data_IF_252084185679
#
_entry.id   IF_252084185679
#
_cell.length_a   1.000
_cell.length_b   1.000
_cell.length_c   1.000
_cell.angle_alpha   90.00
_cell.angle_beta   90.00
_cell.angle_gamma   90.00
#
_symmetry.space_group_name_H-M   'P 1'
#
loop_
_entity.id
_entity.type
_entity.pdbx_description
1 polymer ?
#
# COMPACT_ATOMS: atom_id res chain seq x y z
N UNK A 1 -29.59 -40.38 -33.28
CA UNK A 1 -29.44 -41.08 -32.57
C UNK A 1 -28.50 -40.78 -31.27
N UNK A 2 -28.77 -40.03 -29.81
CA UNK A 2 -27.92 -39.90 -28.89
C UNK A 2 -28.68 -41.33 -27.48
N UNK A 3 -27.87 -42.54 -28.28
CA UNK A 3 -27.94 -43.62 -27.01
C UNK A 3 -27.46 -43.80 -25.76
N UNK A 4 -26.83 -42.77 -25.18
CA UNK A 4 -26.20 -42.98 -24.47
C UNK A 4 -25.83 -42.12 -23.19
N UNK A 5 -27.27 -41.60 -22.69
CA UNK A 5 -27.67 -40.91 -21.72
C UNK A 5 -28.28 -41.94 -20.64
N UNK A 6 -27.57 -42.89 -19.79
CA UNK A 6 -28.80 -43.47 -18.85
C UNK A 6 -29.88 -42.55 -18.17
N UNK A 7 -31.04 -43.28 -18.17
CA UNK A 7 -32.29 -43.26 -17.75
C UNK A 7 -32.65 -42.47 -16.40
N UNK A 8 -31.64 -42.78 -15.53
CA UNK A 8 -31.07 -42.53 -14.23
C UNK A 8 -30.91 -41.16 -14.30
N UNK A 9 -30.57 -40.57 -15.19
CA UNK A 9 -29.31 -39.18 -15.46
C UNK A 9 -30.53 -38.18 -16.32
N UNK A 10 -31.34 -39.08 -16.56
CA UNK A 10 -32.51 -37.58 -17.12
C UNK A 10 -33.46 -37.87 -16.38
N UNK A 11 -34.11 -38.91 -15.27
CA UNK A 11 -34.68 -38.50 -14.31
C UNK A 11 -34.29 -37.38 -12.83
N UNK A 12 -32.74 -38.09 -12.95
CA UNK A 12 -32.03 -37.45 -11.97
C UNK A 12 -32.26 -35.46 -12.34
N UNK A 13 -31.69 -35.46 -13.21
CA UNK A 13 -31.82 -34.13 -14.74
C UNK A 13 -33.56 -33.28 -14.32
N UNK A 14 -34.39 -33.98 -14.37
CA UNK A 14 -35.68 -33.54 -14.56
C UNK A 14 -36.36 -33.24 -12.96
N UNK A 15 -35.64 -33.56 -11.92
CA UNK A 15 -35.90 -33.72 -10.37
C UNK A 15 -35.12 -32.41 -9.75
N UNK A 16 -34.16 -31.29 -10.67
CA UNK A 16 -33.83 -30.26 -10.15
C UNK A 16 -34.86 -29.35 -10.63
N UNK A 17 -34.90 -28.75 -9.74
CA UNK A 17 -35.90 -27.47 -9.83
C UNK A 17 -34.95 -26.28 -10.23
N UNK A 18 -34.82 -26.33 -12.02
CA UNK A 18 -33.46 -25.63 -12.77
C UNK A 18 -34.07 -23.68 -12.21
N UNK A 19 -35.37 -23.81 -12.23
CA UNK A 19 -35.71 -22.55 -11.86
C UNK A 19 -35.24 -21.77 -10.56
N UNK A 20 -35.73 -22.48 -9.62
CA UNK A 20 -35.23 -22.17 -7.77
C UNK A 20 -33.73 -21.91 -8.41
N UNK A 21 -33.18 -22.64 -8.54
CA UNK A 21 -31.57 -22.72 -8.55
C UNK A 21 -30.93 -21.24 -9.37
N UNK A 22 -31.51 -21.25 -10.66
CA UNK A 22 -31.03 -20.20 -11.25
C UNK A 22 -31.46 -18.51 -11.22
N UNK A 23 -32.13 -18.55 -10.09
CA UNK A 23 -33.07 -17.47 -9.15
C UNK A 23 -32.39 -17.20 -8.53
N UNK A 24 -31.54 -18.31 -7.68
CA UNK A 24 -30.70 -18.21 -6.48
C UNK A 24 -28.93 -17.78 -6.57
N UNK A 25 -28.92 -18.35 -8.34
CA UNK A 25 -27.25 -18.04 -8.64
C UNK A 25 -27.79 -16.13 -9.06
N UNK A 26 -28.49 -16.28 -9.40
CA UNK A 26 -29.09 -14.46 -10.09
C UNK A 26 -29.19 -13.89 -8.95
N UNK A 27 -29.81 -14.08 -7.72
CA UNK A 27 -29.59 -13.18 -6.39
C UNK A 27 -28.32 -13.30 -6.10
N UNK A 28 -27.57 -14.07 -5.82
CA UNK A 28 -25.79 -14.04 -5.37
C UNK A 28 -25.39 -13.25 -6.14
N UNK A 29 -25.47 -13.78 -7.49
CA UNK A 29 -24.66 -12.73 -8.49
C UNK A 29 -25.00 -11.12 -8.27
N UNK A 30 -26.13 -10.84 -8.12
CA UNK A 30 -27.01 -9.43 -8.05
C UNK A 30 -26.46 -9.03 -6.01
N UNK A 31 -26.22 -9.58 -5.32
CA UNK A 31 -26.07 -9.35 -4.33
C UNK A 31 -24.12 -9.14 -4.17
N UNK A 32 -24.12 -10.08 -4.46
CA UNK A 32 -22.35 -9.68 -4.85
C UNK A 32 -21.77 -8.44 -5.56
N UNK A 33 -22.15 -8.71 -6.74
CA UNK A 33 -22.41 -7.08 -7.30
C UNK A 33 -22.77 -5.75 -6.90
N UNK A 34 -24.11 -5.43 -5.78
CA UNK A 34 -23.78 -4.87 -5.02
C UNK A 34 -23.08 -4.08 -3.98
N UNK A 35 -22.88 -5.69 -2.99
CA UNK A 35 -20.86 -5.34 -2.24
C UNK A 35 -19.72 -5.01 -3.10
N UNK A 36 -19.72 -5.17 -4.12
CA UNK A 36 -18.33 -4.76 -5.04
C UNK A 36 -18.31 -3.81 -5.13
N UNK A 37 -20.11 -3.13 -5.61
CA UNK A 37 -20.07 -1.36 -6.15
C UNK A 37 -19.86 -1.08 -4.57
N UNK A 38 -20.25 -1.23 -3.58
CA UNK A 38 -20.07 -0.55 -2.49
C UNK A 38 -18.50 -0.04 -1.46
N UNK A 39 -17.96 -1.59 -1.43
CA UNK A 39 -16.41 -1.37 -1.98
C UNK A 39 -15.98 -0.49 -2.88
N UNK A 40 -16.16 -0.31 -4.10
CA UNK A 40 -15.79 0.43 -4.95
C UNK A 40 -15.78 1.43 -4.39
N UNK A 41 -16.74 2.07 -4.08
CA UNK A 41 -17.41 3.27 -3.67
C UNK A 41 -17.10 3.89 -2.23
N UNK A 42 -16.84 2.57 -1.52
CA UNK A 42 -16.44 3.49 -0.61
C UNK A 42 -14.84 3.41 -0.29
N UNK A 43 -13.87 2.32 -1.80
CA UNK A 43 -12.35 2.73 -1.49
C UNK A 43 -12.24 4.29 -2.31
N UNK A 44 -12.74 4.68 -3.53
CA UNK A 44 -12.53 5.79 -4.33
C UNK A 44 -13.03 7.03 -3.43
N UNK A 45 -14.09 7.17 -2.49
CA UNK A 45 -14.26 7.94 -1.66
C UNK A 45 -13.11 8.06 -1.00
N UNK A 46 -12.54 7.22 -0.11
CA UNK A 46 -11.88 7.33 1.27
C UNK A 46 -10.27 7.84 0.52
N UNK A 47 -10.17 7.26 -1.08
CA UNK A 47 -9.05 7.70 -1.81
C UNK A 47 -8.54 9.07 -1.76
N UNK A 48 -10.35 10.10 -2.26
CA UNK A 48 -10.87 11.56 -2.24
C UNK A 48 -10.17 11.97 -1.01
N UNK A 49 -10.84 11.61 -0.15
CA UNK A 49 -10.55 12.19 1.21
C UNK A 49 -9.24 12.12 1.66
N UNK A 50 -8.44 11.18 1.28
CA UNK A 50 -6.92 11.06 1.63
C UNK A 50 -6.08 11.76 0.65
N UNK A 51 -6.08 12.12 -0.28
CA UNK A 51 -5.87 12.86 -1.28
C UNK A 51 -5.96 14.69 -1.07
N UNK A 52 -7.44 14.20 -0.60
CA UNK A 52 -7.44 15.90 0.17
C UNK A 52 -7.08 16.17 1.18
N UNK A 53 -6.79 15.15 2.03
CA UNK A 53 -5.94 15.44 3.30
C UNK A 53 -4.17 15.78 3.18
N UNK A 54 -3.64 14.76 2.47
CA UNK A 54 -2.64 15.37 2.30
C UNK A 54 -2.55 16.16 1.75
N UNK A 55 -3.17 16.33 0.39
CA UNK A 55 -3.07 17.69 0.12
C UNK A 55 -2.74 19.35 1.06
N UNK A 56 -4.07 19.17 2.15
CA UNK A 56 -4.12 20.10 3.13
C UNK A 56 -2.79 20.04 4.47
N UNK A 57 -2.48 18.47 4.66
CA UNK A 57 -1.32 18.54 5.24
C UNK A 57 -0.44 19.02 4.88
N UNK A 58 0.32 18.70 3.24
CA UNK A 58 1.54 19.59 2.32
C UNK A 58 1.45 21.23 2.90
N UNK A 59 0.32 21.87 2.76
CA UNK A 59 0.32 23.06 2.53
C UNK A 59 0.55 23.83 4.28
N UNK A 60 0.03 22.42 5.28
CA UNK A 60 0.31 23.22 6.56
C UNK A 60 1.52 23.04 6.89
N UNK A 61 2.13 21.84 6.10
CA UNK A 61 4.07 21.44 6.26
C UNK A 61 4.66 22.85 5.63
N UNK A 62 4.29 22.83 4.71
CA UNK A 62 4.91 24.21 4.35
C UNK A 62 4.71 25.34 4.79
N UNK A 63 3.56 25.70 5.34
CA UNK A 63 3.21 26.84 5.97
C UNK A 63 4.24 26.86 7.39
N UNK A 64 4.11 25.70 8.15
CA UNK A 64 4.70 25.60 9.40
C UNK A 64 6.47 25.70 9.19
N UNK A 65 6.76 25.07 8.11
CA UNK A 65 8.35 25.23 8.00
C UNK A 65 9.06 26.45 7.32
N UNK A 66 8.35 27.46 6.87
CA UNK A 66 8.24 28.86 6.41
C UNK A 66 8.15 29.99 7.91
N UNK A 67 7.51 29.45 9.06
CA UNK A 67 7.32 30.25 10.14
C UNK A 67 7.85 28.98 11.03
N UNK A 68 9.24 28.23 10.68
CA UNK A 68 9.62 27.19 11.69
C UNK A 68 10.65 28.08 13.16
N UNK A 69 11.22 29.50 12.18
CA UNK A 69 12.31 29.40 13.04
C UNK A 69 11.73 30.89 14.30
N UNK A 70 10.07 31.38 13.47
CA UNK A 70 9.39 32.30 14.88
C UNK A 70 8.80 31.38 15.13
N UNK A 71 7.56 30.44 14.90
CA UNK A 71 6.98 29.43 15.81
C UNK A 71 7.86 28.28 16.94
N UNK A 72 9.33 28.13 16.69
CA UNK A 72 10.13 27.65 17.58
C UNK A 72 10.93 28.44 18.62
N UNK A 73 11.14 30.09 18.42
CA UNK A 73 11.61 31.10 19.25
C UNK A 73 10.38 31.52 20.47
N UNK A 74 9.15 31.65 19.64
CA UNK A 74 8.44 31.47 20.73
C UNK A 74 7.99 30.67 21.67
N UNK A 75 7.54 29.66 21.28
CA UNK A 75 7.66 28.48 21.67
C UNK A 75 8.45 28.29 23.11
N UNK A 76 9.95 28.50 22.90
CA UNK A 76 10.74 28.48 23.64
C UNK A 76 10.60 29.47 24.82
N UNK A 77 10.69 30.65 24.43
CA UNK A 77 10.40 31.90 25.04
C UNK A 77 9.22 31.62 25.83
N UNK A 78 7.99 30.83 25.73
CA UNK A 78 6.99 30.14 26.21
C UNK A 78 7.31 29.15 27.38
N UNK A 79 8.03 28.55 27.15
CA UNK A 79 8.70 27.13 27.88
C UNK A 79 9.42 28.03 28.80
N UNK A 80 10.10 28.07 28.38
CA UNK A 80 11.60 29.06 29.44
C UNK A 80 10.43 29.49 30.74
N UNK A 81 9.50 30.38 30.12
CA UNK A 81 9.27 31.52 31.69
C UNK A 81 8.09 30.74 32.41
N UNK A 82 7.26 29.63 31.76
CA UNK A 82 6.25 28.73 32.36
C UNK A 82 6.84 27.60 32.52
N UNK A 83 7.97 26.92 32.51
CA UNK A 83 8.83 25.35 33.08
C UNK A 83 9.93 25.43 33.19
N UNK A 84 9.97 24.82 34.32
CA UNK A 84 11.52 24.79 35.28
C UNK A 84 12.35 24.53 34.38
N UNK A 85 13.81 24.24 34.32
CA UNK A 85 14.52 24.44 33.70
C UNK A 85 14.86 23.00 33.31
N UNK A 86 15.05 22.22 34.29
CA UNK A 86 15.25 20.66 34.44
C UNK A 86 14.19 19.87 33.21
N UNK A 87 13.31 20.47 33.10
CA UNK A 87 11.95 20.10 32.03
C UNK A 87 12.42 20.70 31.00
N UNK A 88 12.46 21.74 30.53
CA UNK A 88 13.13 22.52 29.17
C UNK A 88 14.17 21.67 28.71
N UNK A 89 14.90 21.29 29.23
CA UNK A 89 16.09 20.52 29.06
C UNK A 89 15.84 19.35 28.14
N UNK A 90 15.22 18.92 29.08
CA UNK A 90 14.81 17.31 28.79
C UNK A 90 13.61 17.43 27.13
N UNK A 91 13.03 18.22 27.39
CA UNK A 91 11.83 18.68 26.29
C UNK A 91 13.35 18.87 24.69
N UNK A 92 13.75 19.80 24.88
CA UNK A 92 14.29 20.21 24.09
C UNK A 92 15.71 18.94 23.56
N UNK A 93 15.86 18.02 24.44
CA UNK A 93 16.77 16.92 24.23
C UNK A 93 15.90 15.85 23.27
N UNK A 94 14.71 15.91 23.76
CA UNK A 94 13.32 14.72 23.31
C UNK A 94 13.21 15.51 21.55
N UNK A 95 13.31 16.65 21.64
CA UNK A 95 12.97 17.42 20.16
C UNK A 95 13.76 17.14 19.59
N UNK A 96 14.68 17.12 19.86
CA UNK A 96 16.65 16.75 18.82
C UNK A 96 16.62 15.04 18.53
N UNK A 97 16.22 14.78 19.56
CA UNK A 97 16.38 13.24 19.17
C UNK A 97 15.03 12.66 17.97
N UNK A 98 14.18 13.55 18.45
CA UNK A 98 13.17 13.22 17.36
C UNK A 98 13.23 14.04 16.39
N UNK A 99 13.58 14.96 15.77
CA UNK A 99 14.29 15.56 14.73
C UNK A 99 15.17 14.83 14.05
N UNK A 100 16.26 14.25 14.69
CA UNK A 100 17.40 13.22 13.92
C UNK A 100 16.71 11.46 13.78
N UNK A 101 15.80 11.41 14.23
CA UNK A 101 15.50 10.29 14.23
C UNK A 101 14.26 10.06 12.86
N UNK A 102 13.83 11.10 12.64
CA UNK A 102 12.44 11.53 11.23
C UNK A 102 13.17 11.89 10.59
N UNK A 103 14.25 12.70 10.36
CA UNK A 103 15.15 13.01 9.69
C UNK A 103 16.15 11.16 8.61
N UNK A 104 16.05 10.80 9.88
CA UNK A 104 17.17 9.53 9.37
C UNK A 104 16.04 8.68 8.37
N UNK A 105 14.95 8.24 9.20
CA UNK A 105 13.92 7.54 8.55
C UNK A 105 13.03 8.07 7.40
N UNK A 106 13.10 9.25 7.25
CA UNK A 106 12.48 9.71 5.82
C UNK A 106 13.84 9.56 4.92
N UNK A 107 14.63 9.89 5.49
CA UNK A 107 15.85 9.45 4.13
C UNK A 107 16.26 8.05 3.65
N UNK A 108 15.96 6.80 4.97
CA UNK A 108 16.33 5.64 4.85
C UNK A 108 14.57 5.22 3.80
N UNK A 109 13.62 5.74 4.14
CA UNK A 109 12.28 5.00 3.40
C UNK A 109 12.21 5.64 2.07
N UNK A 110 12.87 7.04 1.75
CA UNK A 110 13.25 7.39 0.32
C UNK A 110 14.51 6.55 -0.46
N UNK A 111 15.11 6.25 -0.36
CA UNK A 111 16.18 5.45 -0.67
C UNK A 111 15.58 3.91 -0.58
N UNK A 112 14.71 3.29 0.34
CA UNK A 112 14.19 2.15 0.15
C UNK A 112 13.23 2.05 -0.78
N UNK A 113 12.24 3.17 -0.84
CA UNK A 113 11.57 3.00 -1.72
C UNK A 113 11.74 2.95 -3.33
N UNK A 114 12.98 4.00 -3.88
CA UNK A 114 13.47 3.85 -4.96
C UNK A 114 14.47 2.91 -5.10
N UNK A 115 14.89 1.68 -4.04
CA UNK A 115 15.55 0.54 -4.27
C UNK A 115 14.38 -0.16 -4.65
N UNK A 116 13.16 -0.19 -3.84
CA UNK A 116 12.15 -1.31 -4.60
C UNK A 116 11.99 -1.23 -5.57
N UNK A 117 11.07 0.47 -6.20
CA UNK A 117 10.71 0.61 -7.47
C UNK A 117 11.75 0.36 -8.19
N UNK A 118 12.60 0.42 -8.11
CA UNK A 118 13.63 0.07 -9.57
C UNK A 118 13.90 -1.40 -8.78
N UNK A 119 14.01 -2.12 -7.99
CA UNK A 119 13.61 -3.73 -8.62
C UNK A 119 12.72 -4.34 -9.04
N UNK A 120 11.40 -3.83 -9.14
CA UNK A 120 10.04 -3.86 -9.58
C UNK A 120 10.76 -3.58 -10.80
N UNK A 121 10.96 -2.73 -11.13
CA UNK A 121 10.37 -2.06 -12.82
C UNK A 121 11.67 -3.49 -13.47
N UNK A 122 12.69 -3.56 -12.99
CA UNK A 122 13.86 -3.89 -13.50
C UNK A 122 12.97 -5.59 -13.62
N UNK A 123 12.84 -6.06 -12.59
CA UNK A 123 12.45 -7.58 -12.52
C UNK A 123 11.11 -7.58 -13.66
N UNK A 124 10.25 -7.09 -13.64
CA UNK A 124 8.95 -6.78 -14.65
C UNK A 124 9.98 -6.70 -16.07
N UNK A 125 10.72 -5.88 -16.04
CA UNK A 125 11.34 -5.88 -17.45
C UNK A 125 12.25 -7.16 -18.19
N UNK A 126 12.80 -7.92 -17.19
CA UNK A 126 13.03 -8.87 -17.19
C UNK A 126 12.03 -10.22 -17.57
N UNK A 127 11.35 -10.36 -16.88
CA UNK A 127 10.72 -11.38 -16.93
C UNK A 127 9.28 -10.50 -18.11
N UNK A 128 9.30 -9.64 -19.13
CA UNK A 128 8.54 -8.93 -20.05
C UNK A 128 7.28 -8.93 -19.43
N UNK A 129 7.15 -8.34 -18.72
CA UNK A 129 5.80 -8.17 -17.88
C UNK A 129 5.12 -6.74 -18.46
N UNK A 130 3.82 -6.87 -18.67
CA UNK A 130 3.29 -5.20 -19.14
C UNK A 130 3.29 -4.09 -18.00
N UNK A 131 3.59 -3.12 -18.50
CA UNK A 131 3.29 -1.64 -17.33
C UNK A 131 4.47 -1.37 -16.67
N UNK A 132 5.48 -2.07 -16.93
CA UNK A 132 6.55 -2.44 -15.80
C UNK A 132 6.93 -0.71 -14.64
N UNK A 133 7.13 0.11 -16.02
CA UNK A 133 7.70 1.52 -15.71
C UNK A 133 6.19 1.85 -14.66
N UNK A 134 5.46 2.12 -14.81
CA UNK A 134 3.72 2.49 -14.64
C UNK A 134 4.26 1.45 -12.91
N UNK A 135 4.01 0.50 -12.98
CA UNK A 135 3.98 -0.17 -11.48
C UNK A 135 5.06 0.08 -10.70
N UNK A 136 6.14 -0.11 -11.74
CA UNK A 136 7.26 0.49 -10.59
C UNK A 136 6.90 2.06 -9.97
N UNK A 137 6.79 3.14 -10.97
CA UNK A 137 6.49 4.52 -10.03
C UNK A 137 5.40 4.39 -8.94
N UNK A 138 4.39 3.81 -9.90
CA UNK A 138 2.95 3.33 -8.32
C UNK A 138 4.00 2.87 -7.10
N UNK A 139 4.87 1.87 -7.39
CA UNK A 139 5.53 1.00 -6.07
C UNK A 139 6.43 1.89 -5.82
N UNK A 140 6.79 3.21 -5.91
CA UNK A 140 7.92 3.91 -5.88
C UNK A 140 6.83 5.13 -4.64
N UNK A 141 5.76 5.90 -4.87
CA UNK A 141 5.12 6.48 -4.27
C UNK A 141 4.01 5.66 -3.35
N UNK A 142 4.00 4.40 -3.57
CA UNK A 142 3.28 3.72 -2.65
C UNK A 142 3.85 3.36 -1.32
N UNK A 143 5.09 3.13 -1.41
CA UNK A 143 6.24 2.24 -0.68
C UNK A 143 6.69 3.25 0.61
N UNK A 144 6.34 4.54 0.32
CA UNK A 144 5.90 5.91 1.68
C UNK A 144 5.46 5.40 2.31
N UNK A 145 4.73 4.20 2.49
CA UNK A 145 3.37 3.78 3.55
C UNK A 145 3.89 2.40 4.11
N UNK A 146 5.06 2.31 4.88
CA UNK A 146 5.36 0.76 5.30
C UNK A 146 3.99 0.34 5.62
N UNK A 147 4.17 -1.74 4.59
CA UNK A 147 3.41 -2.54 4.41
C UNK A 147 2.48 -2.27 3.76
N UNK A 148 1.65 -0.88 3.83
CA UNK A 148 0.54 -0.56 2.75
C UNK A 148 1.26 -0.47 1.62
N UNK A 149 2.21 0.25 1.53
CA UNK A 149 2.33 0.53 -0.32
C UNK A 149 3.02 -0.71 -0.67
N UNK A 150 3.62 -2.03 -0.41
CA UNK A 150 3.59 -2.72 -1.24
C UNK A 150 2.62 -4.02 -1.57
N UNK A 151 1.40 -3.70 -0.42
CA UNK A 151 0.29 -4.31 -0.72
C UNK A 151 -0.69 -3.32 -1.76
N UNK A 152 -0.28 -2.16 -1.96
CA UNK A 152 -0.89 -1.58 -2.76
C UNK A 152 -0.32 -1.35 -4.05
N UNK A 153 0.86 -1.43 -4.29
CA UNK A 153 1.60 -1.34 -5.22
C UNK A 153 1.36 -3.18 -6.48
N UNK A 154 1.81 -3.88 -5.17
CA UNK A 154 1.21 -5.51 -5.38
C UNK A 154 -0.92 -5.55 -6.36
N UNK A 155 -1.69 -5.28 -5.69
CA UNK A 155 -2.53 -5.42 -6.07
C UNK A 155 -2.75 -4.30 -7.18
N UNK A 156 -2.87 -3.09 -7.43
CA UNK A 156 -2.85 -2.67 -8.62
C UNK A 156 -2.29 -3.77 -9.82
N UNK A 157 -0.96 -3.55 -9.05
CA UNK A 157 0.05 -3.85 -10.57
C UNK A 157 -0.80 -5.18 -10.99
N UNK A 158 -1.26 -6.24 -10.19
CA UNK A 158 -1.99 -7.66 -10.31
C UNK A 158 -3.23 -7.42 -11.16
N UNK A 159 -3.94 -6.32 -10.82
CA UNK A 159 -4.95 -5.87 -11.62
C UNK A 159 -4.78 -5.34 -12.49
N UNK A 160 -4.20 -4.79 -13.16
CA UNK A 160 -3.58 -4.40 -14.48
C UNK A 160 -3.39 -5.23 -15.58
N UNK A 161 -2.66 -6.31 -15.11
CA UNK A 161 -1.84 -7.06 -15.77
C UNK A 161 -2.91 -8.59 -16.08
N UNK A 162 -3.98 -8.26 -14.84
CA UNK A 162 -5.06 -9.44 -15.20
C UNK A 162 -6.09 -9.55 -16.43
N UNK A 163 -5.78 -8.05 -15.97
CA UNK A 163 -7.26 -7.41 -17.45
C UNK A 163 -6.42 -7.64 -18.63
N UNK A 164 -5.13 -8.01 -18.98
CA UNK A 164 -4.47 -8.31 -20.18
C UNK A 164 -4.18 -9.75 -20.24
N UNK A 165 -3.56 -10.44 -19.29
CA UNK A 165 -3.50 -12.04 -19.48
C UNK A 165 -2.93 -12.80 -18.17
N UNK A 166 -4.00 -13.32 -17.40
CA UNK A 166 -4.27 -13.70 -16.49
C UNK A 166 -3.29 -15.13 -16.32
N UNK A 167 -2.34 -15.72 -17.02
CA UNK A 167 -1.01 -16.30 -17.03
C UNK A 167 -0.20 -14.97 -16.71
N UNK A 168 0.19 -13.84 -17.08
CA UNK A 168 0.83 -12.90 -16.66
C UNK A 168 0.87 -12.06 -15.03
N UNK A 169 -0.33 -11.96 -15.17
CA UNK A 169 -0.89 -11.73 -13.79
C UNK A 169 -0.37 -12.83 -12.65
N UNK A 170 -0.04 -14.04 -12.98
CA UNK A 170 0.00 -15.14 -12.06
C UNK A 170 1.77 -14.88 -11.79
N UNK A 171 2.33 -14.67 -12.77
CA UNK A 171 3.69 -14.58 -13.22
C UNK A 171 4.04 -13.41 -12.18
N UNK A 172 3.34 -12.44 -11.99
CA UNK A 172 3.68 -11.35 -11.56
C UNK A 172 3.45 -11.35 -10.06
N UNK A 173 2.40 -11.83 -9.75
CA UNK A 173 1.66 -12.51 -8.41
C UNK A 173 3.03 -13.28 -7.50
N UNK A 174 3.52 -14.07 -8.10
CA UNK A 174 4.55 -14.46 -7.54
C UNK A 174 6.31 -13.75 -7.58
N UNK A 175 6.38 -13.29 -8.64
CA UNK A 175 7.70 -12.51 -8.81
C UNK A 175 7.56 -10.98 -7.61
N UNK A 176 6.03 -10.59 -7.08
CA UNK A 176 5.94 -9.41 -6.64
C UNK A 176 6.16 -10.11 -4.66
N UNK A 177 5.40 -11.60 -4.74
CA UNK A 177 5.77 -11.75 -3.26
C UNK A 177 7.23 -12.50 -2.76
N UNK A 178 8.19 -12.62 -4.33
CA UNK A 178 9.57 -12.94 -3.88
C UNK A 178 10.04 -11.56 -3.42
N UNK A 179 9.82 -10.63 -4.06
CA UNK A 179 10.28 -9.25 -3.74
C UNK A 179 9.84 -8.91 -2.60
N UNK A 180 8.73 -8.95 -2.14
CA UNK A 180 8.62 -8.65 -0.96
C UNK A 180 8.84 -9.28 -0.11
N UNK A 181 9.66 -10.15 -0.05
CA UNK A 181 10.63 -11.55 0.72
C UNK A 181 12.18 -11.00 0.59
N UNK A 182 12.40 -10.71 -0.17
CA UNK A 182 13.97 -9.90 -0.49
C UNK A 182 13.55 -8.80 0.24
N UNK A 183 13.17 -7.85 0.36
CA UNK A 183 13.11 -6.14 0.78
C UNK A 183 12.55 -6.69 2.16
N UNK A 184 11.81 -7.03 2.80
CA UNK A 184 11.74 -7.56 4.03
C UNK A 184 12.94 -7.82 5.24
N UNK A 185 13.38 -9.29 4.25
CA UNK A 185 14.58 -9.76 4.59
C UNK A 185 15.95 -9.27 4.72
N UNK A 186 16.14 -9.00 3.38
CA UNK A 186 17.46 -8.13 3.21
C UNK A 186 17.47 -6.58 3.38
N UNK A 187 16.49 -5.65 2.03
CA UNK A 187 16.66 -4.49 1.88
C UNK A 187 16.15 -3.27 2.95
N UNK A 188 15.33 -4.01 3.88
CA UNK A 188 14.77 -2.62 4.92
C UNK A 188 15.00 -3.19 6.14
N UNK A 189 16.06 -4.31 6.92
CA UNK A 189 16.89 -4.15 7.95
C UNK A 189 18.10 -3.53 7.66
N UNK A 190 18.62 -3.28 6.20
CA UNK A 190 20.18 -2.54 5.83
C UNK A 190 19.55 -1.20 5.59
N UNK A 191 18.99 -0.76 5.06
CA UNK A 191 18.77 0.31 4.43
C UNK A 191 17.89 1.39 5.99
N UNK A 192 16.66 0.81 6.60
CA UNK A 192 15.68 1.10 7.26
C UNK A 192 16.31 0.92 8.71
N UNK A 193 16.55 -0.25 9.24
CA UNK A 193 17.25 -0.50 10.38
C UNK A 193 18.40 -0.26 10.84
N UNK A 194 19.55 -0.28 9.95
CA UNK A 194 21.23 0.82 10.39
C UNK A 194 21.09 1.97 10.24
N UNK A 195 19.94 2.76 9.79
CA UNK A 195 20.02 4.37 9.69
C UNK A 195 19.36 4.64 10.98
N UNK A 196 18.42 3.60 11.98
CA UNK A 196 17.76 3.95 13.30
C UNK A 196 18.81 3.35 14.05
N UNK A 197 19.69 3.02 13.84
CA UNK A 197 21.01 2.37 15.16
C UNK A 197 20.35 1.17 15.76
N UNK A 198 19.30 0.48 15.06
CA UNK A 198 18.79 -0.93 15.71
C UNK A 198 19.79 -1.73 15.25
N UNK A 199 19.97 -2.53 16.45
CA UNK A 199 20.90 -3.97 16.39
C UNK A 199 20.67 -4.89 15.42
N UNK A 200 21.23 -5.04 14.53
CA UNK A 200 20.25 -6.10 13.39
C UNK A 200 20.80 -7.66 14.11
N UNK A 201 19.36 -7.90 14.35
CA UNK A 201 18.89 -9.22 15.23
C UNK A 201 19.05 -10.49 14.35
#
# INVERSE_FOLDING_TARGET
EFEFVPEDIIAALSKIDWKSRITDIVKTVYSGLGSVMDVVVTTVSSLVSGVTTAFLAIIFAIYLLLGKNKIGSQLKRVMHHFIPERITEKFDYVCRVADESFHKFIVAQCTEALILGGLCTLGMLILRLPYAAMIGAVTVVTAFIPVVGALLGGALGAFLILMESPVKALIFLVFIILLQQIEGDLIYPRVVGSSMGLPSI
#
